data_IF_819634644326
#
_entry.id   IF_819634644326
#
_cell.length_a   1.000
_cell.length_b   1.000
_cell.length_c   1.000
_cell.angle_alpha   90.00
_cell.angle_beta   90.00
_cell.angle_gamma   90.00
#
_symmetry.space_group_name_H-M   'P 1'
#
loop_
_entity.id
_entity.type
_entity.pdbx_description
1 polymer ?
#
# COMPACT_ATOMS: atom_id res chain seq x y z
N UNK A 1 -1.76 9.01 25.57
CA UNK A 1 -0.82 8.97 24.20
C UNK A 1 -1.66 9.66 23.20
N UNK A 2 -0.33 10.34 22.95
CA UNK A 2 -1.05 11.36 21.27
C UNK A 2 -1.56 10.37 20.40
N UNK A 3 -2.68 10.64 19.78
CA UNK A 3 -2.98 9.59 18.46
C UNK A 3 -3.80 10.46 17.68
N UNK A 4 -4.13 9.86 16.31
CA UNK A 4 -4.82 10.18 15.26
C UNK A 4 -5.51 10.06 14.75
N UNK A 5 -7.46 10.59 15.08
CA UNK A 5 -8.33 9.75 15.43
C UNK A 5 -9.17 10.06 14.55
N UNK A 6 -10.11 8.95 13.96
CA UNK A 6 -11.27 9.45 12.93
C UNK A 6 -12.87 9.55 14.33
N UNK A 7 -13.06 10.55 14.30
CA UNK A 7 -14.43 11.18 14.98
C UNK A 7 -15.23 11.07 14.24
N UNK A 8 -15.58 10.92 12.93
CA UNK A 8 -16.50 11.36 11.97
C UNK A 8 -16.42 10.56 11.15
N UNK A 9 -17.13 10.57 10.04
CA UNK A 9 -17.05 9.96 8.84
C UNK A 9 -18.00 10.78 7.97
N UNK A 10 -17.08 11.65 6.68
CA UNK A 10 -17.31 12.85 5.51
C UNK A 10 -16.97 11.65 4.34
N UNK A 11 -17.94 11.52 3.89
CA UNK A 11 -17.61 11.11 2.37
C UNK A 11 -17.07 11.80 1.24
N UNK A 12 -17.32 13.06 1.31
CA UNK A 12 -17.13 14.43 0.20
C UNK A 12 -15.67 15.06 1.00
N UNK A 13 -15.74 15.27 2.34
CA UNK A 13 -14.61 16.34 3.02
C UNK A 13 -14.16 15.02 4.50
N UNK A 14 -13.29 14.38 3.86
CA UNK A 14 -12.88 13.41 5.25
C UNK A 14 -12.07 13.58 6.18
N UNK A 15 -11.42 14.89 5.98
CA UNK A 15 -10.42 15.73 6.82
C UNK A 15 -11.58 16.23 8.08
N UNK A 16 -12.86 16.35 8.02
CA UNK A 16 -13.80 16.75 8.66
C UNK A 16 -13.96 15.85 10.09
N UNK A 17 -13.62 14.71 9.74
CA UNK A 17 -13.78 13.49 10.63
C UNK A 17 -12.39 13.45 11.85
N UNK A 18 -11.05 13.92 11.29
CA UNK A 18 -9.95 13.90 11.42
C UNK A 18 -9.43 14.46 12.54
N UNK A 19 -9.41 13.77 14.09
CA UNK A 19 -9.21 14.65 14.95
C UNK A 19 -7.50 14.43 15.58
N UNK A 20 -6.75 15.00 16.36
CA UNK A 20 -5.46 14.77 16.60
C UNK A 20 -5.59 14.90 18.20
N UNK A 21 -4.87 14.53 19.38
CA UNK A 21 -5.04 14.70 20.53
C UNK A 21 -4.70 13.16 21.58
N UNK A 22 -5.67 13.76 22.68
CA UNK A 22 -5.24 12.55 23.29
C UNK A 22 -6.03 11.28 23.69
N UNK A 23 -5.52 10.07 23.32
CA UNK A 23 -6.10 8.92 23.65
C UNK A 23 -5.83 8.14 24.82
N UNK A 24 -6.44 7.20 25.35
CA UNK A 24 -6.30 6.61 26.31
C UNK A 24 -4.76 5.17 26.08
N UNK A 25 -4.21 4.83 26.66
CA UNK A 25 -3.35 3.87 26.33
C UNK A 25 -4.08 2.43 25.75
N UNK A 26 -3.36 1.87 24.65
CA UNK A 26 -4.13 0.72 24.34
C UNK A 26 -4.10 -0.48 24.96
N UNK A 27 -5.91 -1.16 25.15
CA UNK A 27 -5.73 -2.15 25.76
C UNK A 27 -5.11 -3.76 24.79
N UNK A 28 -4.14 -4.29 25.48
CA UNK A 28 -3.39 -5.42 25.24
C UNK A 28 -3.98 -6.89 25.39
N UNK A 29 -4.89 -7.70 24.56
CA UNK A 29 -5.19 -9.03 24.76
C UNK A 29 -4.78 -9.94 24.66
N UNK A 30 -4.94 -11.12 25.16
CA UNK A 30 -4.67 -12.03 25.43
C UNK A 30 -3.73 -12.72 23.60
N UNK A 31 -2.38 -13.08 24.03
CA UNK A 31 -1.65 -13.36 22.97
C UNK A 31 -1.55 -11.81 21.64
N UNK A 32 -1.32 -11.15 22.07
CA UNK A 32 -0.90 -9.37 21.38
C UNK A 32 0.35 -9.01 22.48
N UNK A 33 0.40 -7.92 22.36
CA UNK A 33 1.67 -7.06 22.86
C UNK A 33 1.47 -5.94 22.16
N UNK A 34 2.45 -4.68 22.62
CA UNK A 34 2.77 -3.77 22.46
C UNK A 34 3.69 -3.62 21.56
N UNK A 35 3.84 -2.25 20.78
CA UNK A 35 4.91 -2.00 19.85
C UNK A 35 5.08 -0.19 20.26
N UNK A 36 6.05 0.29 20.99
CA UNK A 36 6.44 1.39 21.29
C UNK A 36 6.95 2.43 19.38
N UNK A 37 6.15 3.05 19.02
CA UNK A 37 6.23 3.73 17.43
C UNK A 37 6.90 4.39 17.55
N UNK A 38 8.59 4.28 16.42
CA UNK A 38 8.84 5.04 16.05
C UNK A 38 8.58 6.14 14.51
N UNK A 39 7.83 5.39 13.84
CA UNK A 39 7.50 6.13 12.37
C UNK A 39 6.27 5.01 11.97
N UNK A 40 5.51 5.47 11.03
CA UNK A 40 4.08 5.07 10.85
C UNK A 40 3.94 5.60 9.68
N UNK A 41 3.11 5.57 8.52
CA UNK A 41 2.65 5.61 7.31
C UNK A 41 1.74 5.64 6.74
N UNK A 42 1.31 6.94 5.90
CA UNK A 42 -0.10 7.50 5.21
C UNK A 42 -0.41 6.38 4.17
N UNK A 43 -1.28 5.79 4.19
CA UNK A 43 -2.00 4.96 2.53
C UNK A 43 -3.02 5.56 2.66
N UNK A 44 -4.10 5.59 1.14
CA UNK A 44 -5.21 6.15 0.72
C UNK A 44 -6.06 5.24 1.53
N UNK A 45 -6.05 4.16 2.16
CA UNK A 45 -6.76 3.61 3.16
C UNK A 45 -7.63 4.28 4.38
N UNK A 46 -6.66 5.59 4.82
CA UNK A 46 -6.86 6.21 5.82
C UNK A 46 -7.85 7.14 5.35
N UNK A 47 -7.92 7.56 4.26
CA UNK A 47 -8.96 8.17 3.74
C UNK A 47 -9.81 8.13 3.57
N UNK A 48 -10.11 6.14 3.03
CA UNK A 48 -11.33 5.65 2.79
C UNK A 48 -12.05 5.87 4.16
N UNK A 49 -11.21 4.92 4.90
CA UNK A 49 -11.98 5.05 6.47
C UNK A 49 -12.57 5.98 6.72
N UNK A 50 -12.07 7.32 6.56
CA UNK A 50 -12.28 8.66 7.08
C UNK A 50 -13.85 8.68 5.94
N UNK A 51 -14.02 8.36 4.84
CA UNK A 51 -14.92 8.36 4.17
C UNK A 51 -15.91 7.17 3.87
N UNK A 52 -16.26 6.54 5.48
CA UNK A 52 -16.82 5.47 5.64
C UNK A 52 -16.54 4.27 5.01
N UNK A 53 -15.11 3.85 4.17
CA UNK A 53 -15.25 2.27 3.88
C UNK A 53 -14.03 1.70 4.30
N UNK A 54 -14.23 0.52 4.79
CA UNK A 54 -13.61 -0.41 5.91
C UNK A 54 -14.21 0.21 7.37
N UNK A 55 -14.14 1.42 7.35
CA UNK A 55 -14.83 1.49 8.85
C UNK A 55 -16.14 2.08 8.94
N UNK A 56 -16.86 1.44 10.27
CA UNK A 56 -18.23 1.98 10.22
C UNK A 56 -18.28 2.85 11.26
N UNK A 57 -19.74 3.56 11.40
CA UNK A 57 -19.55 4.80 12.08
C UNK A 57 -19.74 4.49 14.01
N UNK A 58 -20.53 3.16 13.44
CA UNK A 58 -20.42 2.52 15.06
C UNK A 58 -19.10 1.98 15.67
N UNK A 59 -18.08 2.10 14.98
CA UNK A 59 -16.95 1.82 15.74
C UNK A 59 -15.85 2.98 15.91
N UNK A 60 -16.23 4.39 15.99
CA UNK A 60 -15.72 5.58 16.28
C UNK A 60 -16.07 6.02 17.72
N UNK A 61 -14.73 6.31 18.09
CA UNK A 61 -14.06 6.72 17.82
C UNK A 61 -12.54 5.64 17.53
N UNK A 62 -11.79 5.73 16.09
CA UNK A 62 -11.10 5.27 16.10
C UNK A 62 -9.35 5.22 15.84
N UNK A 63 -8.46 4.76 16.37
CA UNK A 63 -7.03 5.23 15.67
C UNK A 63 -6.92 4.62 14.42
N UNK A 64 -6.43 6.10 13.55
CA UNK A 64 -5.84 5.20 11.68
C UNK A 64 -4.86 5.19 12.33
N UNK A 65 -4.17 4.36 10.56
CA UNK A 65 -2.84 3.89 10.49
C UNK A 65 -3.10 2.48 10.47
N UNK A 66 -2.42 1.69 9.29
CA UNK A 66 -1.76 0.61 9.09
C UNK A 66 -0.59 0.33 9.22
N UNK A 67 0.16 1.29 9.15
CA UNK A 67 1.52 0.94 9.02
C UNK A 67 2.44 1.87 10.06
N UNK A 68 3.89 0.88 10.68
CA UNK A 68 4.37 1.51 11.47
C UNK A 68 5.31 0.04 11.44
N UNK A 69 6.98 0.97 12.04
CA UNK A 69 8.25 0.54 12.62
C UNK A 69 8.23 1.14 13.85
N UNK A 70 8.69 0.38 14.48
CA UNK A 70 9.37 0.80 16.70
C UNK A 70 9.79 -0.24 16.88
N UNK A 71 9.85 -0.20 18.49
CA UNK A 71 10.39 -1.54 19.29
C UNK A 71 9.19 -2.30 19.79
N UNK A 72 9.30 -3.23 19.94
CA UNK A 72 8.45 -4.53 21.00
C UNK A 72 8.62 -4.39 22.38
N UNK A 73 7.96 -5.29 23.54
CA UNK A 73 8.31 -5.15 25.09
C UNK A 73 9.60 -5.62 25.02
N UNK A 74 10.53 -6.53 24.32
CA UNK A 74 11.47 -6.66 24.51
C UNK A 74 12.70 -5.68 23.91
N UNK A 75 12.32 -4.55 23.49
CA UNK A 75 13.25 -3.25 22.85
C UNK A 75 13.60 -4.11 21.44
N UNK A 76 13.13 -4.97 20.92
CA UNK A 76 13.75 -5.68 19.66
C UNK A 76 13.16 -4.43 18.25
N UNK A 77 13.88 -3.87 17.74
CA UNK A 77 13.10 -3.27 16.25
C UNK A 77 12.27 -3.92 15.08
N UNK A 78 10.87 -3.60 15.31
CA UNK A 78 9.99 -4.46 14.77
C UNK A 78 9.27 -3.86 13.32
N UNK A 79 8.87 -4.36 12.51
CA UNK A 79 7.90 -3.99 11.48
C UNK A 79 6.58 -4.41 11.85
N UNK A 80 5.59 -3.35 12.19
CA UNK A 80 3.97 -3.94 11.84
C UNK A 80 3.12 -4.58 10.92
N UNK A 81 2.85 -5.47 10.58
CA UNK A 81 1.76 -6.37 9.85
C UNK A 81 0.79 -6.10 10.03
N UNK A 82 -0.31 -5.00 9.08
CA UNK A 82 -1.31 -4.84 9.22
C UNK A 82 -2.54 -5.69 9.20
N UNK A 83 -2.45 -7.13 8.11
CA UNK A 83 -3.53 -7.70 8.52
C UNK A 83 -3.35 -8.48 9.85
N UNK A 84 -5.19 -8.51 10.11
CA UNK A 84 -5.15 -9.44 11.48
C UNK A 84 -6.13 -10.36 11.04
N UNK A 85 -5.16 -11.73 10.86
CA UNK A 85 -6.70 -12.87 10.25
C UNK A 85 -5.81 -14.38 11.20
N UNK A 86 -6.39 -15.29 10.90
CA UNK A 86 -5.93 -16.92 10.84
C UNK A 86 -5.54 -17.38 10.00
N UNK A 87 -4.20 -17.67 9.29
CA UNK A 87 -3.95 -18.37 8.12
C UNK A 87 -4.73 -19.57 8.18
N UNK A 88 -4.66 -20.30 9.03
CA UNK A 88 -5.45 -21.67 9.16
C UNK A 88 -6.96 -21.81 8.48
N UNK A 89 -7.68 -20.90 8.73
CA UNK A 89 -8.76 -20.35 8.35
C UNK A 89 -8.95 -19.49 6.88
N UNK A 90 -7.46 -19.31 6.67
CA UNK A 90 -6.91 -18.63 4.68
C UNK A 90 -6.56 -19.90 4.01
N UNK A 91 -6.34 -21.24 4.87
CA UNK A 91 -5.87 -22.39 3.64
C UNK A 91 -4.43 -21.72 3.71
N UNK A 92 -3.45 -21.37 4.57
CA UNK A 92 -2.24 -20.97 4.75
C UNK A 92 -2.17 -19.38 4.38
N UNK A 93 -3.47 -18.85 4.12
CA UNK A 93 -3.12 -17.18 3.56
C UNK A 93 -3.60 -16.57 4.56
N UNK A 94 -3.19 -15.53 5.20
CA UNK A 94 -4.05 -14.43 6.49
C UNK A 94 -4.96 -13.40 5.41
N UNK A 95 -4.67 -13.07 4.20
CA UNK A 95 -5.25 -12.60 3.58
C UNK A 95 -6.53 -12.73 2.96
N UNK A 96 -6.66 -14.47 2.95
CA UNK A 96 -7.93 -15.04 2.38
C UNK A 96 -8.99 -15.49 3.63
N UNK A 97 -8.38 -15.22 4.89
CA UNK A 97 -9.59 -15.64 6.39
C UNK A 97 -10.76 -14.56 5.87
N UNK A 98 -12.35 -15.35 5.79
CA UNK A 98 -13.44 -14.71 5.74
C UNK A 98 -13.86 -13.32 6.98
N UNK A 99 -12.82 -13.82 8.13
CA UNK A 99 -13.37 -12.90 8.95
C UNK A 99 -11.87 -12.09 8.86
N UNK A 100 -10.67 -11.72 8.40
CA UNK A 100 -9.62 -10.54 8.44
C UNK A 100 -10.46 -9.53 8.84
N UNK A 101 -9.42 -8.91 9.75
CA UNK A 101 -9.08 -7.34 9.54
C UNK A 101 -8.53 -6.37 9.24
N UNK A 102 -8.20 -5.20 8.53
CA UNK A 102 -6.97 -4.48 9.07
C UNK A 102 -6.69 -3.83 10.10
N UNK A 103 -5.97 -3.23 10.35
CA UNK A 103 -5.47 -2.46 11.66
C UNK A 103 -6.60 -0.83 11.10
N UNK A 104 -6.96 -0.02 12.27
CA UNK A 104 -8.18 0.89 11.80
C UNK A 104 -9.39 0.56 11.19
N UNK A 105 -9.88 -1.06 11.34
CA UNK A 105 -11.51 -0.89 10.95
C UNK A 105 -11.95 -1.82 11.83
N UNK A 106 -11.57 -2.67 12.58
CA UNK A 106 -11.69 -3.19 14.21
C UNK A 106 -10.82 -3.20 15.12
N UNK A 107 -9.49 -3.24 15.18
CA UNK A 107 -8.99 -2.75 16.18
C UNK A 107 -7.91 -1.16 15.77
N UNK A 108 -7.43 -0.69 16.94
CA UNK A 108 -6.59 0.84 16.52
C UNK A 108 -5.34 0.65 15.95
N UNK A 109 -5.63 1.45 14.81
CA UNK A 109 -4.24 1.88 14.22
C UNK A 109 -2.87 2.30 14.49
N UNK A 110 -1.98 2.55 13.76
CA UNK A 110 -0.56 2.29 14.17
C UNK A 110 -0.81 4.37 14.46
N UNK A 111 -1.47 5.53 13.92
CA UNK A 111 -0.99 6.72 14.44
C UNK A 111 -0.98 6.91 15.37
N UNK A 112 -0.44 6.92 16.17
CA UNK A 112 -0.15 6.65 18.08
C UNK A 112 1.23 6.27 18.69
N UNK A 113 1.78 6.72 19.68
CA UNK A 113 2.71 6.67 20.15
C UNK A 113 3.15 5.45 20.67
N UNK A 114 1.70 4.56 20.51
CA UNK A 114 1.90 3.27 21.00
C UNK A 114 0.64 1.94 20.33
N UNK A 115 1.07 1.14 19.88
CA UNK A 115 -0.32 0.34 19.12
C UNK A 115 -0.39 -1.23 19.93
N UNK A 116 -1.42 -1.98 20.17
CA UNK A 116 -1.10 -3.24 20.24
C UNK A 116 -1.65 -3.88 19.06
N UNK A 117 -0.68 -4.99 19.14
CA UNK A 117 -1.27 -6.02 17.83
C UNK A 117 -0.99 -7.46 17.78
N UNK A 118 -1.14 -8.03 17.74
CA UNK A 118 -0.98 -9.95 17.78
C UNK A 118 0.14 -10.00 17.42
N UNK A 119 1.29 -10.85 18.62
CA UNK A 119 2.36 -11.26 18.75
C UNK A 119 2.89 -12.09 17.35
N UNK A 120 2.05 -12.43 16.44
CA UNK A 120 2.58 -12.80 15.14
C UNK A 120 2.85 -12.00 14.35
N UNK A 121 2.11 -10.89 14.57
CA UNK A 121 1.60 -9.79 13.28
C UNK A 121 3.32 -8.93 13.34
N UNK A 122 4.32 -9.06 14.34
CA UNK A 122 5.59 -8.65 14.45
C UNK A 122 6.59 -9.15 13.29
N UNK A 123 7.46 -8.53 12.38
CA UNK A 123 8.43 -8.81 11.60
C UNK A 123 9.52 -8.19 11.87
N UNK A 124 10.63 -8.97 12.31
CA UNK A 124 11.76 -8.22 12.42
C UNK A 124 12.38 -6.78 11.28
N UNK A 125 12.88 -5.84 11.99
CA UNK A 125 12.93 -4.65 11.41
C UNK A 125 14.59 -5.09 10.81
N UNK A 126 15.08 -5.15 9.72
CA UNK A 126 16.59 -5.35 9.20
C UNK A 126 17.31 -4.21 9.56
N UNK A 127 18.90 -3.83 9.99
CA UNK A 127 19.19 -2.60 10.03
C UNK A 127 19.64 -2.30 8.79
N UNK A 128 19.21 -2.56 7.75
CA UNK A 128 19.80 -1.54 6.35
C UNK A 128 18.86 -0.56 6.45
N UNK A 129 17.70 -0.87 6.92
CA UNK A 129 16.56 -0.17 6.60
C UNK A 129 16.54 0.93 8.14
N UNK A 130 15.92 2.48 7.60
CA UNK A 130 15.09 3.55 8.56
C UNK A 130 14.49 3.12 9.09
N UNK A 131 13.95 3.32 10.24
CA UNK A 131 12.43 3.30 11.01
C UNK A 131 11.14 3.72 9.82
N UNK A 132 11.67 5.24 9.40
CA UNK A 132 10.54 5.92 8.32
C UNK A 132 10.53 4.91 6.82
N UNK A 133 11.68 4.29 6.40
CA UNK A 133 12.25 3.50 5.37
C UNK A 133 10.83 1.77 5.83
N UNK A 134 11.39 1.30 7.02
CA UNK A 134 10.48 0.17 7.29
C UNK A 134 8.92 0.58 7.11
N UNK A 135 8.61 1.87 7.89
CA UNK A 135 7.45 1.74 8.48
C UNK A 135 6.31 2.10 7.22
N UNK A 136 6.96 2.25 5.71
CA UNK A 136 6.73 2.12 4.33
C UNK A 136 6.11 1.05 3.43
N UNK A 137 6.47 0.09 4.38
CA UNK A 137 6.78 -1.63 3.86
C UNK A 137 5.05 -2.15 4.10
N UNK A 138 4.58 -2.17 5.09
CA UNK A 138 3.31 -3.21 5.45
C UNK A 138 2.15 -2.77 4.79
N UNK A 139 1.74 -1.99 4.25
CA UNK A 139 0.62 -1.67 3.56
C UNK A 139 0.97 -1.96 1.81
N UNK A 140 1.78 -0.39 1.57
CA UNK A 140 1.97 -0.14 -0.07
C UNK A 140 2.82 -1.07 -0.96
N UNK A 141 4.15 -1.26 -0.20
CA UNK A 141 5.27 -2.23 -0.79
C UNK A 141 5.11 -3.70 -0.55
N UNK A 142 4.05 -3.96 0.16
CA UNK A 142 3.75 -5.61 0.65
C UNK A 142 2.09 -5.59 -0.11
N UNK A 143 2.07 -4.83 -0.75
CA UNK A 143 0.99 -5.09 -1.69
C UNK A 143 1.50 -5.07 -2.74
N UNK A 144 2.28 -4.52 -3.15
CA UNK A 144 3.15 -4.29 -4.82
C UNK A 144 3.81 -5.28 -4.96
N UNK A 145 4.68 -6.15 -3.57
CA UNK A 145 5.52 -6.95 -3.80
C UNK A 145 4.61 -8.61 -4.13
N UNK A 146 3.54 -8.82 -3.52
CA UNK A 146 2.46 -9.86 -3.44
C UNK A 146 2.14 -9.71 -5.01
N UNK A 147 1.76 -8.33 -5.64
CA UNK A 147 1.14 -8.02 -6.93
C UNK A 147 2.41 -8.69 -8.15
N UNK A 148 3.43 -7.79 -7.76
CA UNK A 148 4.84 -8.55 -8.98
C UNK A 148 5.19 -10.02 -8.61
N UNK A 149 5.37 -10.05 -7.66
CA UNK A 149 6.00 -11.85 -7.54
C UNK A 149 5.02 -12.86 -7.23
N UNK A 150 3.63 -12.47 -6.87
CA UNK A 150 3.11 -13.78 -6.79
C UNK A 150 2.16 -14.24 -7.56
N UNK A 151 1.35 -12.58 -7.94
CA UNK A 151 0.12 -12.25 -9.08
C UNK A 151 0.40 -12.38 -10.52
N UNK A 152 1.84 -11.67 -10.68
CA UNK A 152 1.89 -11.11 -12.07
C UNK A 152 2.17 -12.38 -12.92
N UNK A 153 2.83 -13.87 -12.33
CA UNK A 153 3.00 -15.11 -13.30
C UNK A 153 3.67 -15.17 -14.10
N UNK A 154 4.79 -14.05 -14.08
CA UNK A 154 5.87 -14.05 -14.81
C UNK A 154 7.42 -13.72 -14.66
N UNK A 155 8.71 -13.75 -15.30
CA UNK A 155 9.52 -14.12 -15.29
C UNK A 155 10.66 -12.86 -15.24
N UNK A 156 11.18 -12.90 -14.39
CA UNK A 156 12.60 -11.07 -15.31
C UNK A 156 13.08 -11.25 -16.49
N UNK A 157 13.07 -9.99 -16.92
CA UNK A 157 13.28 -9.94 -18.79
C UNK A 157 11.46 -9.86 -19.00
N UNK A 158 10.67 -9.88 -18.26
CA UNK A 158 9.38 -9.64 -18.92
C UNK A 158 9.06 -8.04 -19.12
N UNK A 159 7.93 -7.57 -19.52
CA UNK A 159 7.92 -6.26 -19.77
C UNK A 159 6.72 -6.11 -18.88
N UNK A 160 6.32 -4.74 -18.18
CA UNK A 160 5.31 -4.35 -17.28
C UNK A 160 4.97 -3.12 -17.47
N UNK A 161 3.47 -2.75 -17.11
CA UNK A 161 3.29 -1.56 -17.09
C UNK A 161 2.64 -1.54 -15.78
N UNK A 162 2.94 -0.39 -15.10
CA UNK A 162 2.79 0.37 -13.91
C UNK A 162 1.58 1.63 -14.05
N UNK A 163 0.02 1.71 -14.02
CA UNK A 163 -0.89 2.57 -14.12
C UNK A 163 -0.69 3.55 -13.00
N UNK A 164 -0.68 5.17 -13.29
CA UNK A 164 -1.04 5.91 -12.01
C UNK A 164 0.78 6.45 -11.31
N UNK A 165 1.27 6.69 -11.63
CA UNK A 165 3.11 6.74 -11.26
C UNK A 165 2.98 8.03 -10.18
N UNK A 166 3.29 7.51 -8.52
CA UNK A 166 3.11 8.60 -8.01
C UNK A 166 2.47 8.29 -6.84
N UNK A 167 1.85 7.44 -6.09
CA UNK A 167 1.58 6.91 -5.05
C UNK A 167 2.71 5.37 -4.78
N UNK A 168 2.38 5.47 -3.23
CA UNK A 168 3.25 4.27 -2.70
C UNK A 168 3.22 3.16 -3.47
N UNK A 169 2.01 2.29 -3.41
CA UNK A 169 2.15 1.01 -4.51
C UNK A 169 2.83 1.02 -5.90
N UNK A 170 2.59 2.03 -6.46
CA UNK A 170 3.61 2.41 -7.64
C UNK A 170 4.86 2.71 -7.95
N UNK A 171 5.27 3.40 -6.96
CA UNK A 171 6.12 3.90 -6.84
C UNK A 171 7.46 2.67 -6.27
N UNK A 172 6.60 1.85 -5.33
CA UNK A 172 7.22 0.40 -5.07
C UNK A 172 7.41 -0.54 -5.94
N UNK A 173 6.15 -0.57 -7.03
CA UNK A 173 6.27 -1.54 -7.97
C UNK A 173 7.48 -1.29 -9.15
N UNK A 174 7.62 -0.14 -9.82
CA UNK A 174 8.63 0.37 -10.41
C UNK A 174 10.26 0.28 -10.02
N UNK A 175 10.24 0.43 -8.71
CA UNK A 175 11.44 -0.12 -7.78
C UNK A 175 11.79 -1.15 -7.76
N UNK A 176 11.00 -2.19 -7.23
CA UNK A 176 11.10 -3.18 -7.03
C UNK A 176 11.49 -4.11 -8.70
N UNK A 177 10.54 -4.03 -9.65
CA UNK A 177 10.26 -4.54 -11.13
C UNK A 177 11.21 -4.08 -11.22
N UNK A 178 12.09 -2.52 -11.73
CA UNK A 178 13.17 -2.71 -11.85
C UNK A 178 14.56 -3.07 -11.42
N UNK A 179 14.48 -3.02 -10.22
CA UNK A 179 15.63 -4.25 -9.57
C UNK A 179 15.75 -5.54 -9.32
N UNK A 180 14.46 -6.30 -9.86
CA UNK A 180 14.00 -8.09 -10.35
C UNK A 180 14.24 -7.94 -11.46
N UNK A 181 14.84 -6.86 -12.75
CA UNK A 181 15.33 -7.32 -14.34
C UNK A 181 14.22 -7.11 -14.82
N UNK A 182 12.75 -6.82 -14.51
CA UNK A 182 11.75 -6.11 -15.61
C UNK A 182 11.99 -4.67 -16.39
N UNK A 183 11.36 -4.88 -17.41
CA UNK A 183 11.56 -3.68 -18.39
C UNK A 183 10.13 -3.06 -17.92
N UNK A 184 10.12 -2.07 -17.41
CA UNK A 184 8.85 -1.37 -16.67
C UNK A 184 8.42 0.10 -17.45
N UNK A 185 7.41 0.09 -17.87
CA UNK A 185 6.56 1.22 -18.22
C UNK A 185 5.80 1.80 -17.28
N UNK A 186 5.75 2.95 -17.24
CA UNK A 186 4.59 3.92 -16.30
C UNK A 186 3.96 4.98 -16.80
N UNK A 187 2.44 5.18 -16.23
CA UNK A 187 1.79 6.17 -17.24
C UNK A 187 1.84 7.45 -15.73
N UNK A 188 1.97 8.61 -15.91
CA UNK A 188 1.00 9.67 -15.12
C UNK A 188 0.71 10.62 -15.64
N UNK A 189 -0.30 11.67 -15.20
CA UNK A 189 -0.74 12.57 -16.06
C UNK A 189 0.00 13.91 -15.95
N UNK A 190 0.98 13.82 -14.80
CA UNK A 190 2.11 15.13 -13.66
C UNK A 190 3.41 14.35 -14.63
N UNK A 191 3.80 15.41 -15.71
CA UNK A 191 5.37 15.23 -16.34
C UNK A 191 6.49 15.24 -15.21
N UNK A 192 5.96 16.01 -13.96
CA UNK A 192 7.12 16.04 -13.03
C UNK A 192 7.04 14.26 -12.51
N UNK A 193 5.66 13.69 -11.70
CA UNK A 193 5.87 12.65 -12.06
C UNK A 193 6.03 11.25 -12.70
N UNK A 194 6.30 11.52 -14.44
CA UNK A 194 6.77 11.07 -15.26
C UNK A 194 8.19 10.78 -15.28
N UNK A 195 8.89 12.16 -15.00
CA UNK A 195 10.39 12.27 -14.50
C UNK A 195 10.88 11.55 -13.60
N UNK A 196 10.10 11.38 -12.73
CA UNK A 196 10.43 10.55 -11.14
C UNK A 196 10.52 9.40 -11.80
N UNK A 197 9.60 8.72 -12.36
CA UNK A 197 9.17 6.89 -12.20
C UNK A 197 10.45 7.03 -13.14
N UNK A 198 11.02 7.39 -14.11
CA UNK A 198 12.34 7.04 -14.84
C UNK A 198 13.47 6.57 -13.90
N UNK A 199 13.57 8.05 -13.11
CA UNK A 199 14.66 7.99 -11.97
C UNK A 199 14.44 7.35 -11.26
N UNK A 200 13.18 6.79 -10.48
CA UNK A 200 13.27 4.96 -10.11
C UNK A 200 13.25 3.33 -10.71
N UNK A 201 13.23 3.73 -11.88
CA UNK A 201 14.39 2.68 -12.46
C UNK A 201 13.10 2.58 -13.62
N UNK A 202 12.19 2.72 -14.02
CA UNK A 202 11.43 2.80 -15.17
C UNK A 202 11.91 2.98 -16.38
N UNK A 203 11.87 1.80 -17.17
CA UNK A 203 12.87 2.19 -18.83
C UNK A 203 11.74 3.43 -19.72
N UNK A 204 10.76 3.70 -19.38
CA UNK A 204 10.06 4.72 -20.26
C UNK A 204 8.55 5.66 -19.40
N UNK A 205 8.81 6.46 -18.66
CA UNK A 205 7.37 6.74 -18.62
C UNK A 205 6.46 7.93 -19.75
N UNK A 206 5.26 7.85 -20.01
CA UNK A 206 4.39 8.00 -20.64
C UNK A 206 3.01 9.08 -20.43
N UNK A 207 2.06 9.47 -20.97
CA UNK A 207 1.00 10.40 -20.62
C UNK A 207 -0.15 9.14 -20.38
N UNK A 208 -1.22 9.73 -19.34
CA UNK A 208 -1.88 8.31 -19.50
C UNK A 208 -3.18 8.02 -20.54
N UNK A 209 -3.08 7.02 -20.90
CA UNK A 209 -4.15 6.51 -22.12
C UNK A 209 -2.73 6.49 -23.48
N UNK A 210 -1.67 6.81 -23.37
CA UNK A 210 -0.33 7.01 -24.44
C UNK A 210 -0.38 5.82 -25.25
N UNK A 211 0.29 5.50 -26.40
CA UNK A 211 0.11 4.24 -27.12
C UNK A 211 1.96 3.96 -26.02
N UNK A 212 2.05 2.95 -26.13
CA UNK A 212 2.97 2.31 -25.60
C UNK A 212 4.30 1.57 -26.61
N UNK A 213 5.02 1.76 -26.75
CA UNK A 213 6.16 1.13 -27.77
C UNK A 213 5.68 0.08 -28.16
N UNK A 214 5.50 -0.77 -27.36
CA UNK A 214 4.90 -2.38 -27.19
C UNK A 214 3.92 -2.88 -26.25
N UNK A 215 3.15 -4.28 -26.73
CA UNK A 215 2.65 -4.26 -25.59
C UNK A 215 2.95 -5.41 -24.39
N UNK A 216 2.67 -5.37 -23.65
CA UNK A 216 3.27 -5.49 -22.28
C UNK A 216 2.85 -7.05 -21.48
N UNK A 217 3.06 -7.87 -20.83
CA UNK A 217 2.91 -9.11 -20.15
C UNK A 217 2.29 -8.33 -19.44
N UNK A 218 2.17 -7.40 -18.38
CA UNK A 218 1.72 -7.31 -17.17
C UNK A 218 1.24 -6.04 -17.34
N UNK A 219 -0.10 -5.33 -16.62
CA UNK A 219 -0.13 -4.84 -16.51
C UNK A 219 -0.63 -4.34 -15.00
N UNK A 220 -0.29 -3.53 -14.01
CA UNK A 220 -0.59 -3.41 -12.48
C UNK A 220 -1.25 -2.00 -12.43
N UNK A 221 -2.41 -2.24 -12.23
CA UNK A 221 -3.34 -1.36 -12.23
C UNK A 221 -4.42 -1.41 -10.51
N UNK A 222 -4.02 0.51 -10.22
CA UNK A 222 -4.39 0.98 -8.85
C UNK A 222 -5.38 1.91 -9.38
N UNK A 223 -5.51 2.62 -9.74
CA UNK A 223 -6.58 3.60 -10.52
C UNK A 223 -7.78 3.45 -10.57
N UNK A 224 -8.54 2.27 -11.85
CA UNK A 224 -9.54 1.97 -12.17
C UNK A 224 -10.36 2.44 -13.19
N UNK A 225 -11.34 3.28 -13.05
CA UNK A 225 -11.99 3.47 -14.23
C UNK A 225 -11.22 4.35 -15.09
N UNK A 226 -10.57 5.17 -15.07
CA UNK A 226 -9.77 6.18 -15.57
C UNK A 226 -8.69 5.76 -16.99
N UNK A 227 -7.84 4.50 -15.98
CA UNK A 227 -7.48 3.59 -17.02
C UNK A 227 -7.42 2.61 -17.48
N UNK A 228 -8.85 1.72 -17.06
CA UNK A 228 -9.04 0.43 -17.35
C UNK A 228 -8.96 0.02 -18.51
N UNK A 229 -9.65 1.18 -19.29
CA UNK A 229 -9.40 1.03 -21.33
C UNK A 229 -8.08 0.38 -21.74
N UNK A 230 -7.44 1.49 -20.95
CA UNK A 230 -5.93 1.74 -21.48
C UNK A 230 -5.46 0.33 -21.18
N UNK A 231 -5.50 0.16 -20.01
CA UNK A 231 -4.75 -1.65 -18.78
C UNK A 231 -5.43 -2.51 -19.86
N UNK A 232 -6.27 -2.89 -20.51
CA UNK A 232 -6.67 -3.83 -21.84
C UNK A 232 -6.54 -3.61 -22.76
N UNK A 233 -6.06 -2.87 -23.55
CA UNK A 233 -5.69 -2.46 -24.62
C UNK A 233 -4.05 -2.44 -24.62
N UNK A 234 -3.32 -2.42 -23.80
CA UNK A 234 -1.63 -2.59 -23.50
C UNK A 234 -1.01 -3.70 -23.40
N UNK A 235 -1.76 -5.02 -23.23
CA UNK A 235 -1.41 -6.44 -22.92
C UNK A 235 -1.37 -6.95 -24.03
N UNK A 236 -0.22 -7.66 -24.27
CA UNK A 236 -0.21 -8.88 -25.29
C UNK A 236 -1.62 -9.87 -25.35
N UNK A 237 -1.54 -10.71 -26.16
CA UNK A 237 -2.39 -12.04 -25.72
C UNK A 237 -1.94 -13.01 -24.98
N UNK A 238 -3.11 -13.22 -24.07
CA UNK A 238 -2.33 -14.11 -23.09
C UNK A 238 -1.63 -13.68 -21.38
N UNK A 239 -1.81 -12.30 -21.72
CA UNK A 239 -1.14 -10.97 -20.94
C UNK A 239 -2.11 -11.11 -19.24
N UNK A 240 -1.84 -10.33 -18.20
CA UNK A 240 -2.23 -10.20 -17.04
C UNK A 240 -2.81 -8.69 -16.45
N UNK A 241 -3.95 -8.23 -16.02
CA UNK A 241 -4.35 -7.15 -15.58
C UNK A 241 -4.09 -7.81 -13.61
N UNK A 242 -3.09 -6.96 -12.64
CA UNK A 242 -3.23 -7.47 -11.75
C UNK A 242 -3.75 -5.98 -11.11
N UNK A 243 -4.82 -6.45 -10.18
CA UNK A 243 -5.35 -4.74 -9.43
C UNK A 243 -5.90 -5.10 -8.31
N UNK A 244 -5.14 -3.71 -7.46
CA UNK A 244 -5.65 -4.04 -6.20
C UNK A 244 -6.10 -2.04 -5.69
N UNK A 245 -6.62 -1.84 -6.89
CA UNK A 245 -7.68 -0.55 -6.03
C UNK A 245 -8.41 0.06 -7.44
N UNK A 246 -9.20 0.84 -6.94
CA UNK A 246 -10.20 1.15 -7.78
C UNK A 246 -10.55 3.38 -7.69
N UNK A 247 -9.18 3.61 -7.55
CA UNK A 247 -8.94 5.16 -7.04
C UNK A 247 -10.27 6.47 -7.51
N UNK A 248 -10.01 6.14 -8.97
CA UNK A 248 -10.63 6.89 -9.62
C UNK A 248 -12.48 6.26 -10.19
N UNK A 249 -12.86 5.36 -8.93
CA UNK A 249 -14.18 4.97 -9.33
C UNK A 249 -14.30 3.61 -10.10
N UNK A 250 -15.32 2.52 -9.52
CA UNK A 250 -15.63 0.98 -9.54
C UNK A 250 -16.27 1.18 -10.31
N UNK A 251 -16.67 -0.17 -11.39
CA UNK A 251 -17.38 -0.23 -11.99
C UNK A 251 -17.28 0.02 -13.53
N UNK A 252 -15.75 -0.26 -14.06
CA UNK A 252 -15.84 0.14 -16.16
C UNK A 252 -16.11 -1.09 -16.35
N UNK A 253 -16.90 -0.81 -17.70
CA UNK A 253 -16.76 -2.02 -18.83
C UNK A 253 -15.78 -3.03 -18.56
N UNK A 254 -16.15 -3.87 -18.45
CA UNK A 254 -15.16 -5.53 -18.19
C UNK A 254 -14.77 -5.36 -19.67
N UNK A 255 -14.58 -5.11 -20.09
CA UNK A 255 -13.88 -5.26 -21.78
C UNK A 255 -14.08 -6.87 -22.62
N UNK A 256 -14.89 -7.62 -22.24
CA UNK A 256 -15.36 -9.02 -22.23
C UNK A 256 -14.79 -9.72 -23.39
N UNK A 257 -15.04 -8.97 -24.88
CA UNK A 257 -14.47 -9.12 -25.24
C UNK A 257 -13.18 -8.91 -26.33
N UNK A 258 -12.47 -8.45 -25.61
CA UNK A 258 -11.11 -8.28 -25.70
C UNK A 258 -10.30 -9.10 -24.53
N UNK A 259 -10.87 -9.33 -23.73
CA UNK A 259 -10.37 -10.74 -22.78
C UNK A 259 -10.96 -11.98 -23.29
N UNK A 260 -11.84 -12.02 -23.59
CA UNK A 260 -11.76 -13.57 -23.66
C UNK A 260 -10.92 -13.87 -25.14
N UNK A 261 -11.28 -12.91 -26.62
CA UNK A 261 -10.48 -12.99 -27.64
C UNK A 261 -9.37 -13.30 -27.18
N UNK A 262 -8.34 -12.39 -26.79
CA UNK A 262 -7.46 -12.38 -26.52
C UNK A 262 -6.28 -13.28 -25.22
N UNK A 263 -7.20 -13.62 -24.59
CA UNK A 263 -7.26 -15.22 -23.13
C UNK A 263 -6.33 -14.16 -22.31
N UNK A 264 -7.06 -12.95 -21.89
CA UNK A 264 -6.07 -11.93 -21.23
C UNK A 264 -6.72 -12.73 -19.71
N UNK A 265 -6.08 -12.50 -18.94
CA UNK A 265 -6.66 -12.67 -17.22
C UNK A 265 -6.79 -11.50 -16.10
N UNK A 266 -7.42 -11.18 -15.31
CA UNK A 266 -7.84 -10.15 -14.43
C UNK A 266 -7.37 -10.98 -13.21
N UNK A 267 -6.87 -10.29 -12.08
CA UNK A 267 -6.32 -11.07 -11.20
C UNK A 267 -6.63 -9.96 -10.27
N UNK A 268 -7.02 -10.16 -8.70
CA UNK A 268 -7.23 -9.17 -7.94
C UNK A 268 -5.75 -9.59 -6.86
N UNK A 269 -5.09 -8.87 -5.94
CA UNK A 269 -4.81 -8.73 -5.02
C UNK A 269 -4.70 -7.81 -4.10
N UNK A 270 -4.53 -7.96 -2.99
CA UNK A 270 -5.08 -7.18 -1.54
C UNK A 270 -3.94 -7.90 -0.64
N UNK A 271 -3.11 -6.80 -0.14
CA UNK A 271 -2.22 -6.53 0.87
C UNK A 271 -1.40 -7.60 0.81
N UNK A 272 -0.56 -8.42 1.82
CA UNK A 272 -0.12 -9.83 1.64
C UNK A 272 0.38 -10.45 2.74
N UNK A 273 0.95 -11.46 2.86
CA UNK A 273 1.00 -12.36 4.51
C UNK A 273 1.91 -11.75 4.95
N UNK A 274 2.12 -12.23 6.15
CA UNK A 274 3.39 -11.41 7.37
C UNK A 274 4.63 -12.22 6.86
N UNK A 275 4.92 -13.01 6.31
CA UNK A 275 5.65 -14.18 5.63
C UNK A 275 6.05 -12.82 4.45
N UNK A 276 5.08 -12.57 3.74
CA UNK A 276 5.69 -12.09 2.41
C UNK A 276 6.64 -10.38 2.97
N UNK A 277 5.73 -9.78 4.04
CA UNK A 277 6.35 -8.68 4.42
C UNK A 277 7.63 -8.95 5.30
N UNK A 278 7.99 -10.57 5.44
CA UNK A 278 9.32 -10.38 5.65
C UNK A 278 10.20 -10.70 4.95
N UNK A 279 9.52 -11.03 3.54
CA UNK A 279 10.66 -11.40 2.25
C UNK A 279 10.84 -9.63 1.41
N UNK A 280 10.05 -8.88 1.93
CA UNK A 280 10.20 -7.49 0.96
C UNK A 280 10.89 -6.61 2.67
N UNK A 281 11.10 -6.64 3.54
CA UNK A 281 12.28 -6.30 4.14
C UNK A 281 13.57 -7.05 3.53
N UNK A 282 13.90 -8.36 3.90
CA UNK A 282 14.97 -8.81 3.25
C UNK A 282 15.56 -8.65 1.46
N UNK A 283 14.15 -8.21 0.92
CA UNK A 283 14.53 -7.81 -0.16
C UNK A 283 15.09 -6.79 -0.99
N UNK A 284 14.31 -5.63 0.14
CA UNK A 284 15.14 -3.95 0.05
C UNK A 284 16.30 -4.42 0.77
N UNK A 285 16.80 -4.93 2.00
CA UNK A 285 18.14 -5.16 2.29
C UNK A 285 18.96 -5.94 1.30
N UNK A 286 18.74 -6.80 0.54
CA UNK A 286 19.73 -7.48 0.29
C UNK A 286 19.87 -7.04 -1.61
N UNK A 287 19.26 -5.63 -1.65
CA UNK A 287 18.97 -5.38 -3.24
C UNK A 287 19.70 -3.39 -3.30
N UNK A 288 19.67 -3.31 -1.56
CA UNK A 288 19.64 -1.80 -1.54
C UNK A 288 18.32 -0.62 -2.04
N UNK A 289 17.02 -1.80 -2.35
CA UNK A 289 16.39 -0.70 -3.00
C UNK A 289 15.92 -0.32 -1.52
N UNK A 290 15.27 1.06 -1.96
CA UNK A 290 14.70 2.21 -0.35
C UNK A 290 13.17 2.33 -1.06
N UNK A 291 12.62 2.30 -0.48
CA UNK A 291 10.95 3.40 -0.09
C UNK A 291 11.17 4.68 -0.19
N UNK A 292 10.35 4.86 -1.88
CA UNK A 292 10.21 6.47 -2.09
C UNK A 292 9.40 6.96 -0.85
N UNK A 293 10.12 7.95 -0.09
CA UNK A 293 9.57 8.81 0.84
C UNK A 293 9.49 10.06 0.15
N UNK A 294 8.33 10.96 0.08
CA UNK A 294 7.85 12.26 -0.47
C UNK A 294 8.08 13.32 0.89
N UNK A 295 7.93 12.66 1.87
CA UNK A 295 8.14 13.71 2.93
C UNK A 295 7.54 13.47 4.38
N UNK A 296 8.51 13.49 5.33
CA UNK A 296 8.92 13.33 7.12
C UNK A 296 7.97 14.18 7.48
N UNK A 297 6.98 13.77 8.32
CA UNK A 297 6.16 15.12 9.55
C UNK A 297 5.65 14.65 10.71
N UNK A 298 6.17 14.88 11.94
CA UNK A 298 5.66 14.59 13.22
C UNK A 298 4.35 14.25 13.43
N UNK A 299 4.08 13.37 14.20
CA UNK A 299 2.77 12.85 14.16
C UNK A 299 1.33 13.89 14.53
N UNK A 300 2.26 15.21 15.20
CA UNK A 300 1.28 16.26 15.51
C UNK A 300 0.68 17.42 14.39
N UNK A 301 1.78 16.64 12.87
CA UNK A 301 1.38 17.58 11.78
C UNK A 301 0.99 16.36 10.44
N UNK A 302 0.40 15.15 11.04
CA UNK A 302 -0.72 14.35 10.52
C UNK A 302 -1.47 15.11 9.78
N UNK A 303 -2.57 16.24 9.98
CA UNK A 303 -3.47 16.61 9.35
C UNK A 303 -3.11 17.35 7.78
N UNK A 304 -1.73 17.85 7.76
CA UNK A 304 -0.85 18.43 6.42
C UNK A 304 -0.47 17.12 5.62
N UNK A 305 -0.42 15.77 6.20
CA UNK A 305 0.34 14.60 5.63
C UNK A 305 -0.98 13.88 4.53
N UNK A 306 -2.27 14.08 5.48
CA UNK A 306 -3.75 13.72 5.00
C UNK A 306 -4.43 14.61 4.49
N UNK A 307 -3.93 15.71 4.20
CA UNK A 307 -4.56 17.22 3.19
C UNK A 307 -3.41 16.99 1.81
N UNK A 308 -2.26 16.68 1.74
CA UNK A 308 -1.52 16.38 0.85
C UNK A 308 -2.07 14.94 0.32
N UNK A 309 -2.11 14.01 0.63
CA UNK A 309 -2.83 12.64 0.13
C UNK A 309 -4.00 13.02 -0.65
N UNK A 310 -5.23 13.66 0.10
CA UNK A 310 -6.21 13.62 -0.42
C UNK A 310 -6.21 14.40 -1.86
N UNK A 311 -5.42 15.74 -1.96
CA UNK A 311 -4.74 16.39 -2.96
C UNK A 311 -4.34 16.12 -4.32
N UNK A 312 -3.51 14.78 -3.69
CA UNK A 312 -2.61 13.75 -4.94
C UNK A 312 -1.31 14.56 -4.98
N UNK A 313 -1.14 15.13 -4.13
CA UNK A 313 0.47 16.21 -4.26
C UNK A 313 0.73 15.53 -2.99
N UNK A 314 1.79 14.31 -3.76
CA UNK A 314 3.05 13.41 -3.83
C UNK A 314 3.35 13.15 -4.41
N UNK A 315 4.88 12.43 -4.26
CA UNK A 315 5.20 11.29 -4.90
C UNK A 315 5.81 10.04 -3.68
N UNK A 316 5.37 8.98 -3.67
CA UNK A 316 5.90 7.93 -2.79
C UNK A 316 4.88 7.49 -1.81
N UNK A 317 5.79 7.92 -0.18
CA UNK A 317 5.15 7.72 0.85
C UNK A 317 5.22 8.65 1.86
N UNK A 318 4.16 9.31 2.43
CA UNK A 318 4.37 10.25 3.58
C UNK A 318 4.07 9.93 5.15
N UNK A 319 5.43 9.94 5.28
CA UNK A 319 5.84 9.20 6.88
C UNK A 319 5.36 10.05 7.91
N UNK A 320 5.52 9.67 8.90
CA UNK A 320 4.48 9.96 10.99
C UNK A 320 5.75 9.70 11.72
N UNK A 321 6.54 10.27 12.44
CA UNK A 321 7.46 10.23 12.89
C UNK A 321 6.94 10.56 14.34
N UNK A 322 7.23 9.59 15.02
CA UNK A 322 6.39 9.36 16.57
C UNK A 322 7.48 10.22 18.05
#
# INVERSE_FOLDING_TARGET
MFAITAVGIDKDNPLNGLEAGERPEPTVPDGWTTVTVKAAALNHHDLWSLRGVGLAEDRLPMVLGCDAAGFDEDGNPVIVHAVIGDPDAGGGDETLDPRRSLLSEVHDGTFAEKVAVPRRNLVPKPEALSFEEAACLPTAWLTAYRMLFEKAGVQPGATVLVQGAGGGVASALIRMAAAAGFRVYATSRSEAKRARAVELGAHAAVETGARLPEKVDVVFESVGQATWAHSVKSLRPGGRIVVCGATSGNAPSAELTRVFFLQLSVVGSTMGTRDQLGRVAEFCARTGVHPEIDRTLPLTRAKEGFAAMDQGDLFGKIVLTV
#
